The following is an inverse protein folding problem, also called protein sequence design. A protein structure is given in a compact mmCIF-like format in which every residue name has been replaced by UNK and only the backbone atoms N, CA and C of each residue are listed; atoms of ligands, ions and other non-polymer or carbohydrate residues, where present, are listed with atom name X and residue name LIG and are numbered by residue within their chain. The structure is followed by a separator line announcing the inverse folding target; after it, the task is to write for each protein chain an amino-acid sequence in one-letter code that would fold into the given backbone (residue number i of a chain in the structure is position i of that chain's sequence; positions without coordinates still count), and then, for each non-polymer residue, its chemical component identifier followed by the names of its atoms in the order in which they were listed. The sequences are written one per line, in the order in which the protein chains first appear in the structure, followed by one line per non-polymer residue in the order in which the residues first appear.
data_IF_283897157266
#
_entry.id   IF_283897157266
#
_cell.length_a   1.000
_cell.length_b   1.000
_cell.length_c   1.000
_cell.angle_alpha   90.00
_cell.angle_beta   90.00
_cell.angle_gamma   90.00
#
_symmetry.space_group_name_H-M   'P 1'
#
loop_
_entity.id
_entity.type
_entity.pdbx_description
1 polymer ?
#
# COMPACT_ATOMS: atom_id res chain seq x y z
N UNK A 1 -5.96 -21.40 -24.47
CA UNK A 1 -5.41 -20.44 -23.32
C UNK A 1 -5.25 -19.01 -23.60
N UNK A 2 -6.77 -18.21 -23.42
CA UNK A 2 -6.70 -16.43 -23.83
C UNK A 2 -5.45 -16.23 -22.76
N UNK A 3 -4.54 -15.43 -23.38
CA UNK A 3 -3.62 -14.79 -22.64
C UNK A 3 -4.31 -13.83 -22.18
N UNK A 4 -4.54 -13.61 -20.61
CA UNK A 4 -5.55 -12.63 -19.97
C UNK A 4 -4.20 -11.27 -20.24
N UNK A 5 -4.80 -10.09 -20.97
CA UNK A 5 -3.73 -9.04 -20.90
C UNK A 5 -4.05 -8.10 -19.80
N UNK A 6 -3.10 -8.27 -18.71
CA UNK A 6 -3.82 -7.37 -17.86
C UNK A 6 -2.48 -5.81 -17.84
N UNK A 7 -3.74 -4.57 -17.97
CA UNK A 7 -3.47 -3.55 -18.29
C UNK A 7 -3.83 -2.87 -16.71
N UNK A 8 -3.32 -2.66 -15.99
CA UNK A 8 -2.59 -2.61 -14.63
C UNK A 8 -2.68 -0.47 -14.64
N UNK A 9 -3.24 0.01 -13.74
CA UNK A 9 -2.81 1.10 -13.23
C UNK A 9 -2.89 1.77 -12.29
N UNK A 10 -2.09 2.68 -11.62
CA UNK A 10 -1.56 2.96 -10.39
C UNK A 10 -2.47 4.25 -10.39
N UNK A 11 -3.21 4.33 -8.86
CA UNK A 11 -3.99 6.05 -9.28
C UNK A 11 -3.72 6.71 -7.74
N UNK A 12 -3.34 7.51 -7.19
CA UNK A 12 -3.47 9.07 -6.34
C UNK A 12 -4.58 9.24 -5.79
N UNK A 13 -5.32 8.14 -4.87
CA UNK A 13 -7.05 8.55 -4.27
C UNK A 13 -7.02 9.50 -3.55
N UNK A 14 -6.20 10.04 -2.72
CA UNK A 14 -5.83 10.81 -1.90
C UNK A 14 -4.38 11.59 -1.58
N UNK A 15 -4.34 13.09 -1.26
CA UNK A 15 -2.82 13.68 -0.54
C UNK A 15 -2.87 13.62 1.03
N UNK A 16 -3.80 12.98 1.93
CA UNK A 16 -4.42 12.99 3.19
C UNK A 16 -3.54 11.37 3.50
N UNK A 17 -3.35 11.50 4.82
CA UNK A 17 -2.54 10.16 5.57
C UNK A 17 -2.61 10.59 6.51
N UNK A 18 -2.83 9.53 7.57
CA UNK A 18 -2.69 9.60 9.04
C UNK A 18 -1.01 9.09 9.73
N UNK A 19 -0.63 8.39 8.94
CA UNK A 19 1.18 8.65 8.95
C UNK A 19 1.78 9.73 8.31
N UNK A 20 3.26 9.55 9.16
CA UNK A 20 4.62 10.55 8.49
C UNK A 20 5.81 9.32 8.69
N UNK A 21 5.60 8.54 7.58
CA UNK A 21 6.57 7.49 7.75
C UNK A 21 7.90 8.18 6.86
N UNK A 22 9.18 8.00 8.02
CA UNK A 22 10.42 8.03 7.28
C UNK A 22 10.80 7.23 5.79
N UNK A 23 11.29 8.58 5.11
CA UNK A 23 11.33 7.61 3.89
C UNK A 23 9.95 7.48 2.93
N UNK A 24 9.08 7.91 2.90
CA UNK A 24 8.28 8.12 2.46
C UNK A 24 8.13 8.84 0.75
N UNK A 25 7.66 7.67 -0.02
CA UNK A 25 7.87 8.21 -1.45
C UNK A 25 6.91 9.32 -2.17
N UNK A 26 5.59 9.38 -1.44
CA UNK A 26 4.53 10.05 -1.61
C UNK A 26 4.58 11.54 -1.21
N UNK A 27 5.03 11.42 0.27
CA UNK A 27 5.55 13.19 1.02
C UNK A 27 6.95 13.53 0.60
N UNK A 28 7.81 13.06 -0.31
CA UNK A 28 9.18 12.92 -0.64
C UNK A 28 9.03 14.30 -1.47
N UNK A 29 7.92 14.40 -2.37
CA UNK A 29 7.82 15.52 -3.26
C UNK A 29 6.85 16.59 -2.15
N UNK A 30 6.84 17.93 -2.57
CA UNK A 30 5.98 18.51 -2.46
C UNK A 30 5.00 18.96 -3.30
N UNK A 31 5.22 18.79 -4.65
CA UNK A 31 4.39 18.74 -5.26
C UNK A 31 3.03 17.96 -4.84
N UNK A 32 3.02 16.75 -4.23
CA UNK A 32 2.19 15.93 -3.60
C UNK A 32 1.90 16.38 -2.80
N UNK A 33 2.19 17.09 -1.85
CA UNK A 33 1.22 17.59 -0.25
C UNK A 33 1.07 19.22 -0.82
N UNK A 34 1.18 19.52 -1.78
CA UNK A 34 0.65 20.95 -2.72
C UNK A 34 -0.76 20.69 -3.77
N UNK A 35 -0.89 19.51 -4.21
CA UNK A 35 -1.81 19.39 -5.40
C UNK A 35 -3.23 19.45 -4.35
N UNK A 36 -4.00 19.90 -5.14
CA UNK A 36 -5.72 19.99 -4.85
C UNK A 36 -5.91 18.68 -4.86
N UNK A 37 -7.02 18.40 -3.92
CA UNK A 37 -7.66 17.01 -4.10
C UNK A 37 -8.81 17.01 -4.59
N UNK A 38 -9.16 16.27 -5.62
CA UNK A 38 -10.55 16.27 -5.84
C UNK A 38 -11.25 15.51 -5.14
N UNK A 39 -12.67 15.79 -4.90
CA UNK A 39 -13.43 14.85 -3.46
C UNK A 39 -14.84 14.88 -4.28
N UNK A 40 -15.06 15.16 -5.25
CA UNK A 40 -16.33 15.04 -6.49
C UNK A 40 -16.26 13.08 -6.54
N UNK A 41 -17.45 12.93 -6.37
CA UNK A 41 -17.03 11.29 -6.30
C UNK A 41 -17.47 11.40 -8.05
N UNK A 42 -18.63 12.17 -8.56
CA UNK A 42 -18.88 11.76 -10.02
C UNK A 42 -17.74 12.54 -11.01
N UNK A 43 -16.57 13.14 -10.53
CA UNK A 43 -15.81 13.26 -11.02
C UNK A 43 -14.83 12.36 -11.59
N UNK A 44 -14.77 11.72 -10.10
CA UNK A 44 -14.02 10.00 -9.99
C UNK A 44 -14.40 9.02 -11.25
N UNK A 45 -15.81 9.10 -10.91
CA UNK A 45 -16.56 7.95 -11.68
C UNK A 45 -16.77 8.30 -13.17
N UNK A 46 -16.82 9.51 -13.77
CA UNK A 46 -16.47 9.82 -15.01
C UNK A 46 -14.43 9.25 -15.55
N UNK A 47 -13.80 9.75 -14.78
CA UNK A 47 -12.35 9.65 -14.86
C UNK A 47 -12.05 7.90 -14.96
N UNK A 48 -12.47 7.37 -14.33
CA UNK A 48 -12.76 6.08 -14.04
C UNK A 48 -13.26 5.06 -15.40
N UNK A 49 -14.34 5.98 -16.09
CA UNK A 49 -14.99 5.29 -17.10
C UNK A 49 -14.17 5.56 -18.33
N UNK A 50 -13.34 6.60 -18.87
CA UNK A 50 -12.04 7.04 -19.38
C UNK A 50 -11.47 5.89 -19.42
N UNK A 51 -10.64 5.58 -18.27
CA UNK A 51 -9.52 5.03 -18.02
C UNK A 51 -9.64 3.41 -18.36
N UNK A 52 -10.99 2.89 -18.35
CA UNK A 52 -11.87 1.55 -19.03
C UNK A 52 -11.57 2.03 -20.39
N UNK A 53 -11.87 2.79 -20.94
CA UNK A 53 -11.98 2.85 -22.41
C UNK A 53 -10.47 3.40 -22.87
N UNK A 54 -10.11 3.61 -22.39
CA UNK A 54 -8.31 3.36 -22.52
C UNK A 54 -7.81 1.82 -22.37
N UNK A 55 -8.51 0.82 -22.07
CA UNK A 55 -8.34 -0.74 -21.82
C UNK A 55 -7.73 -0.94 -20.36
N UNK A 56 -8.10 -0.61 -18.93
CA UNK A 56 -7.15 -0.77 -17.97
C UNK A 56 -8.73 -1.30 -17.55
N UNK A 57 -7.77 -2.47 -16.76
CA UNK A 57 -9.11 -3.68 -16.63
C UNK A 57 -8.22 -3.69 -14.66
N UNK A 58 -7.69 -3.51 -14.04
CA UNK A 58 -6.97 -3.82 -13.16
C UNK A 58 -6.21 -2.03 -12.53
N UNK A 59 -6.99 -1.59 -11.39
CA UNK A 59 -6.89 -0.54 -10.69
C UNK A 59 -6.07 -1.02 -9.74
N UNK A 60 -4.70 0.13 -9.63
CA UNK A 60 -3.95 -0.31 -8.25
C UNK A 60 -3.99 1.60 -7.31
N UNK A 61 -5.13 0.97 -5.86
CA UNK A 61 -5.23 2.62 -5.44
C UNK A 61 -3.85 2.61 -4.07
N UNK A 62 -2.80 3.70 -4.63
CA UNK A 62 -2.07 4.19 -3.37
C UNK A 62 -2.78 5.80 -2.82
N UNK A 63 -1.42 6.34 -2.95
CA UNK A 63 -1.36 8.02 -2.22
C UNK A 63 -1.19 7.58 -0.83
N UNK A 64 -1.95 9.06 -0.31
CA UNK A 64 -1.29 9.16 1.30
C UNK A 64 -1.68 7.92 2.02
N UNK A 65 -3.09 8.20 2.27
CA UNK A 65 -3.67 6.38 3.09
C UNK A 65 -5.27 6.59 2.37
N UNK A 66 -5.83 5.16 1.42
CA UNK A 66 -6.81 5.59 1.04
C UNK A 66 -8.04 5.14 1.31
N UNK A 67 -7.71 4.58 3.51
CA UNK A 67 -8.75 3.78 3.41
C UNK A 67 -9.37 5.42 4.52
N UNK A 68 -8.71 6.82 4.57
CA UNK A 68 -9.91 7.97 4.67
C UNK A 68 -10.18 8.31 3.57
N UNK A 69 -10.09 7.36 2.39
CA UNK A 69 -11.26 7.80 1.09
C UNK A 69 -11.92 7.03 0.53
N UNK A 70 -13.08 6.24 1.67
CA UNK A 70 -13.47 5.03 1.25
C UNK A 70 -14.60 4.96 0.05
N UNK A 71 -15.02 6.49 -0.19
CA UNK A 71 -15.46 6.80 -1.14
C UNK A 71 -15.18 6.71 -2.49
N UNK A 72 -14.21 6.99 -2.73
CA UNK A 72 -13.35 6.94 -4.12
C UNK A 72 -12.69 5.59 -4.42
N UNK A 73 -12.67 4.83 -2.95
CA UNK A 73 -12.24 3.20 -3.69
C UNK A 73 -12.77 2.92 -3.94
N UNK A 74 -13.89 2.87 -3.35
CA UNK A 74 -15.42 2.46 -3.70
C UNK A 74 -16.38 2.79 -5.58
N UNK A 75 -15.55 3.72 -5.52
CA UNK A 75 -16.10 4.15 -7.45
C UNK A 75 -15.44 3.39 -8.09
N UNK A 76 -14.19 2.97 -7.75
CA UNK A 76 -13.00 1.86 -8.49
C UNK A 76 -13.10 1.24 -8.23
N UNK A 77 -13.56 0.28 -7.46
CA UNK A 77 -14.02 -1.08 -7.01
C UNK A 77 -15.23 -1.82 -7.33
N UNK A 78 -15.86 -0.74 -7.81
CA UNK A 78 -17.52 -0.84 -8.18
C UNK A 78 -17.22 -0.97 -9.96
N UNK A 79 -16.31 -0.39 -10.49
CA UNK A 79 -16.17 -0.36 -11.79
C UNK A 79 -14.92 -1.65 -12.66
N UNK A 80 -14.06 -1.48 -11.66
CA UNK A 80 -12.71 -2.53 -12.05
C UNK A 80 -12.72 -3.08 -11.36
N UNK A 81 -11.59 -4.32 -11.47
CA UNK A 81 -10.47 -4.96 -10.55
C UNK A 81 -10.09 -4.41 -9.48
N UNK A 82 -10.34 -3.96 -8.56
CA UNK A 82 -9.20 -3.29 -7.72
C UNK A 82 -8.19 -3.68 -6.52
N UNK A 83 -6.63 -3.65 -6.44
CA UNK A 83 -6.55 -3.59 -5.36
C UNK A 83 -5.75 -2.47 -4.55
N UNK A 84 -6.17 -2.37 -3.34
CA UNK A 84 -5.50 -1.27 -2.56
C UNK A 84 -4.21 -1.34 -1.54
N UNK A 85 -3.37 -0.43 -1.54
CA UNK A 85 -2.45 -0.30 -0.79
C UNK A 85 -2.83 0.97 0.42
N UNK A 86 -2.31 -0.44 1.54
CA UNK A 86 -2.97 0.77 2.42
C UNK A 86 -1.68 0.35 3.88
N UNK A 87 -1.95 1.37 5.02
CA UNK A 87 -1.06 1.09 5.75
C UNK A 87 -1.78 0.13 7.56
N UNK A 88 -2.81 0.01 7.08
CA UNK A 88 -3.73 -0.72 7.53
C UNK A 88 -3.99 -0.61 9.11
N UNK A 89 -4.20 0.86 9.18
CA UNK A 89 -4.38 1.13 10.56
C UNK A 89 -6.22 1.53 10.98
N UNK A 90 -6.59 1.30 9.68
CA UNK A 90 -8.37 1.41 9.74
C UNK A 90 -8.77 0.45 8.77
N UNK A 91 -9.73 -0.87 9.44
CA UNK A 91 -10.26 -1.47 8.54
C UNK A 91 -10.95 -1.45 7.60
N UNK A 92 -11.01 -1.89 6.62
CA UNK A 92 -11.44 -1.83 5.14
C UNK A 92 -13.05 -2.73 5.84
N UNK A 93 -13.73 -2.34 5.43
CA UNK A 93 -14.98 -2.82 5.60
C UNK A 93 -15.39 -4.03 4.92
N UNK A 94 -15.77 -5.44 4.96
CA UNK A 94 -15.88 -6.42 4.18
C UNK A 94 -17.47 -6.44 3.87
N UNK A 95 -18.23 -5.95 4.37
CA UNK A 95 -19.70 -5.71 3.91
C UNK A 95 -19.64 -4.71 2.50
N UNK A 96 -18.59 -3.64 2.39
CA UNK A 96 -18.53 -2.83 1.49
C UNK A 96 -17.57 -3.54 -0.06
N UNK A 97 -16.68 -4.36 0.34
CA UNK A 97 -15.20 -4.46 -0.24
C UNK A 97 -15.05 -5.98 -0.22
N UNK A 98 -16.07 -6.93 -0.32
CA UNK A 98 -16.49 -8.34 0.12
C UNK A 98 -14.97 -9.22 -0.50
N UNK A 99 -14.31 -9.37 -1.65
CA UNK A 99 -13.20 -9.70 -1.99
C UNK A 99 -12.24 -8.54 -2.34
N UNK A 100 -12.33 -7.61 -2.45
CA UNK A 100 -11.22 -6.40 -2.80
C UNK A 100 -9.87 -6.98 -2.38
N UNK A 101 -8.75 -6.98 -3.22
CA UNK A 101 -7.54 -7.57 -2.74
C UNK A 101 -6.92 -5.91 -1.75
N UNK A 102 -6.48 -6.62 -0.58
CA UNK A 102 -5.39 -5.57 0.08
C UNK A 102 -3.99 -5.61 0.22
N UNK A 103 -3.49 -4.99 -0.25
CA UNK A 103 -1.81 -5.07 -0.03
C UNK A 103 -1.69 -4.29 1.82
N UNK A 104 -1.18 -4.78 2.52
CA UNK A 104 -0.55 -3.52 4.26
C UNK A 104 0.41 -3.45 3.81
N UNK A 105 1.10 -2.20 3.45
CA UNK A 105 2.68 -1.74 3.94
C UNK A 105 3.39 -2.11 5.14
N UNK A 106 4.26 -3.11 5.35
CA UNK A 106 5.06 -3.14 6.11
C UNK A 106 6.35 -2.92 6.45
N UNK A 107 7.01 -2.34 6.83
CA UNK A 107 8.44 -2.43 7.03
C UNK A 107 9.76 -2.48 7.81
N UNK A 108 9.08 -3.66 8.54
CA UNK A 108 9.68 -4.29 9.16
C UNK A 108 9.00 -4.98 10.94
N UNK A 109 9.64 -5.64 11.79
CA UNK A 109 8.46 -5.94 13.02
C UNK A 109 7.77 -4.61 14.25
N UNK A 110 7.48 -4.70 15.09
CA UNK A 110 6.57 -3.59 15.77
C UNK A 110 7.63 -2.66 16.11
N UNK A 111 9.03 -2.77 16.61
CA UNK A 111 9.89 -2.01 16.60
C UNK A 111 10.67 -0.98 15.39
N UNK A 112 10.21 -1.63 14.32
CA UNK A 112 11.04 -0.77 13.01
C UNK A 112 9.66 -0.20 12.80
N UNK A 113 8.35 -0.78 13.01
CA UNK A 113 6.96 0.20 12.33
C UNK A 113 7.17 1.45 13.15
N UNK A 114 7.23 1.64 14.29
CA UNK A 114 7.50 2.47 15.16
C UNK A 114 8.40 3.16 14.86
N UNK A 115 9.86 2.98 14.78
CA UNK A 115 10.73 4.27 14.32
C UNK A 115 10.49 4.70 13.08
N UNK A 116 10.51 3.66 12.16
CA UNK A 116 9.99 4.48 10.60
C UNK A 116 8.90 4.96 10.39
N UNK A 117 7.84 4.56 10.68
CA UNK A 117 6.47 4.73 11.09
C UNK A 117 5.64 5.79 11.50
N UNK A 118 6.12 5.72 12.82
CA UNK A 118 5.64 6.29 13.97
C UNK A 118 4.66 5.40 14.91
N UNK A 119 4.12 4.27 14.27
CA UNK A 119 3.17 3.71 15.12
C UNK A 119 3.94 2.15 14.97
N UNK A 120 2.73 1.39 15.49
CA UNK A 120 3.24 -0.03 15.53
C UNK A 120 1.83 -0.46 14.73
N UNK A 121 1.99 -0.34 13.77
CA UNK A 121 1.03 -0.76 12.04
C UNK A 121 1.05 -2.47 12.46
N UNK A 122 2.33 -2.81 12.68
CA UNK A 122 2.04 -4.27 12.61
C UNK A 122 1.01 -5.13 13.57
N UNK A 123 1.52 -5.04 14.73
CA UNK A 123 0.58 -5.23 15.51
C UNK A 123 -1.08 -4.94 15.00
N UNK A 124 -1.24 -3.34 14.69
CA UNK A 124 -2.60 -3.02 14.94
C UNK A 124 -3.14 -3.82 13.08
N UNK A 125 -3.09 -3.88 12.29
CA UNK A 125 -2.58 -4.49 11.08
C UNK A 125 -3.12 -5.79 11.15
N UNK A 126 -2.29 -6.69 12.22
CA UNK A 126 -2.63 -8.29 11.87
C UNK A 126 -4.08 -7.87 12.71
N UNK A 127 -4.20 -7.58 13.87
CA UNK A 127 -5.59 -7.71 14.38
C UNK A 127 -6.44 -7.52 13.50
N UNK A 128 -6.94 -6.59 12.48
CA UNK A 128 -7.81 -6.36 11.71
C UNK A 128 -7.76 -7.16 11.04
N UNK A 129 -6.96 -7.82 10.20
CA UNK A 129 -6.56 -8.49 8.73
C UNK A 129 -6.68 -9.81 9.46
N UNK A 130 -5.93 -10.78 10.84
CA UNK A 130 -6.21 -11.92 10.72
C UNK A 130 -6.87 -12.67 10.19
N UNK A 131 -6.81 -13.48 8.94
CA UNK A 131 -7.03 -14.51 8.65
C UNK A 131 -7.94 -14.34 7.51
N UNK A 132 -7.83 -13.15 7.00
CA UNK A 132 -8.78 -12.30 5.84
C UNK A 132 -7.77 -13.29 4.42
N UNK A 133 -8.36 -13.81 3.86
CA UNK A 133 -8.19 -14.32 2.61
C UNK A 133 -7.80 -13.63 1.56
N UNK A 134 -8.36 -12.53 1.51
CA UNK A 134 -7.51 -11.07 0.25
C UNK A 134 -6.68 -10.14 0.86
N UNK A 135 -5.85 -10.34 1.82
CA UNK A 135 -5.32 -9.48 2.45
C UNK A 135 -3.85 -10.18 2.60
N UNK A 136 -2.43 -9.33 2.46
CA UNK A 136 -1.10 -9.59 2.31
C UNK A 136 -0.72 -8.52 2.44
N UNK A 137 0.62 -9.12 3.28
CA UNK A 137 2.02 -7.86 3.43
C UNK A 137 2.30 -7.97 1.98
N UNK A 138 2.70 -6.16 2.24
CA UNK A 138 3.40 -5.68 1.56
C UNK A 138 5.36 -5.48 1.97
N UNK A 139 6.06 -6.76 2.19
CA UNK A 139 7.15 -6.20 3.11
C UNK A 139 8.04 -5.62 2.51
N UNK A 140 8.50 -4.16 2.88
CA UNK A 140 9.43 -3.35 2.05
C UNK A 140 10.80 -4.06 3.03
N UNK A 141 11.53 -4.46 2.80
CA UNK A 141 13.21 -5.11 3.07
C UNK A 141 13.80 -3.84 3.17
N UNK A 142 14.32 -3.37 4.45
CA UNK A 142 15.36 -2.61 4.15
C UNK A 142 16.90 -3.06 4.48
N UNK A 143 18.30 -2.58 4.18
CA UNK A 143 19.10 -3.17 4.31
C UNK A 143 19.65 -3.87 6.26
N UNK A 144 18.85 -2.80 7.17
CA UNK A 144 19.43 -2.83 8.69
C UNK A 144 17.88 -4.39 8.84
N UNK A 145 17.01 -4.28 8.12
CA UNK A 145 16.13 -5.68 8.25
C UNK A 145 16.29 -7.40 7.60
N UNK A 146 17.77 -7.32 7.22
CA UNK A 146 17.67 -8.48 6.03
C UNK A 146 17.57 -9.26 7.29
N UNK A 147 19.19 -9.58 8.46
CA UNK A 147 19.29 -10.62 9.13
C UNK A 147 17.54 -10.86 10.09
N UNK A 148 16.80 -9.94 10.21
CA UNK A 148 15.11 -10.07 11.15
C UNK A 148 14.15 -10.74 9.62
N UNK A 149 14.29 -10.59 8.43
CA UNK A 149 13.83 -11.12 7.75
C UNK A 149 12.75 -12.29 8.00
N UNK A 150 13.60 -13.44 8.36
CA UNK A 150 12.80 -14.76 8.41
C UNK A 150 12.28 -14.58 9.50
N UNK A 151 12.09 -14.33 10.77
CA UNK A 151 11.47 -13.88 11.89
C UNK A 151 10.56 -13.00 11.82
N UNK A 152 10.39 -12.12 10.77
CA UNK A 152 9.41 -11.24 10.15
C UNK A 152 8.55 -12.03 9.45
N UNK A 153 8.48 -12.74 8.65
CA UNK A 153 7.69 -14.00 7.63
C UNK A 153 6.83 -14.78 8.92
N UNK A 154 7.58 -15.39 9.39
CA UNK A 154 7.15 -16.52 10.40
C UNK A 154 5.94 -15.80 11.56
N UNK A 155 6.61 -13.99 12.04
CA UNK A 155 4.67 -13.48 12.99
C UNK A 155 3.93 -13.28 11.89
N UNK A 156 4.01 -13.01 10.25
CA UNK A 156 3.05 -12.77 9.31
C UNK A 156 2.25 -14.01 9.38
N UNK A 157 2.76 -15.31 8.97
CA UNK A 157 2.24 -16.26 8.80
C UNK A 157 1.31 -17.26 10.28
N UNK A 158 2.39 -16.20 11.34
CA UNK A 158 1.17 -16.83 12.32
C UNK A 158 -0.02 -16.40 12.94
N UNK A 159 0.34 -15.06 12.13
CA UNK A 159 -1.58 -13.76 12.43
C UNK A 159 -2.36 -14.32 11.01
N UNK A 160 -1.57 -15.61 10.74
CA UNK A 160 -2.71 -16.00 9.32
C UNK A 160 -2.67 -15.22 7.98
N UNK A 161 -1.84 -14.44 7.56
CA UNK A 161 -1.71 -13.58 6.64
C UNK A 161 -0.33 -14.28 5.66
N UNK A 162 -0.82 -13.66 4.73
CA UNK A 162 0.11 -13.82 3.55
C UNK A 162 1.47 -12.59 3.22
N UNK A 163 2.89 -12.93 2.54
CA UNK A 163 3.59 -11.67 2.31
C UNK A 163 3.66 -11.54 1.02
N UNK A 164 4.16 -10.60 0.80
CA UNK A 164 4.68 -9.97 -0.60
C UNK A 164 5.85 -9.37 -0.50
N UNK A 165 7.24 -10.01 -0.42
CA UNK A 165 8.78 -9.00 -0.22
C UNK A 165 8.95 -8.20 -1.73
N UNK A 166 9.53 -6.82 -1.18
CA UNK A 166 9.99 -6.57 -2.55
C UNK A 166 11.36 -5.41 -1.81
N UNK A 167 12.47 -5.14 -2.24
CA UNK A 167 13.64 -4.69 -1.84
C UNK A 167 13.60 -3.00 -1.55
N UNK A 168 13.33 -2.34 -1.13
CA UNK A 168 13.95 -1.17 -0.93
C UNK A 168 14.69 -0.46 -2.20
N UNK A 169 13.93 0.24 -3.07
CA UNK A 169 14.83 0.73 -3.98
C UNK A 169 15.23 2.36 -3.85
N UNK A 170 16.74 2.51 -3.95
CA UNK A 170 16.97 3.76 -4.11
C UNK A 170 16.37 5.01 -4.87
N UNK A 171 15.91 5.37 -4.79
CA UNK A 171 15.25 6.69 -5.31
C UNK A 171 16.00 8.34 -4.88
N UNK A 172 16.91 8.35 -5.82
CA UNK A 172 18.22 10.04 -4.99
C UNK A 172 16.91 10.50 -4.53
N UNK A 173 17.18 10.80 -3.37
CA UNK A 173 15.96 11.66 -2.28
C UNK A 173 15.42 11.47 -0.93
N UNK A 174 15.44 9.91 -1.01
CA UNK A 174 15.14 9.51 -0.02
C UNK A 174 16.08 9.66 1.14
N UNK A 175 15.31 9.99 2.56
CA UNK A 175 15.80 10.99 3.59
C UNK A 175 16.65 9.51 4.67
N UNK A 176 17.68 9.26 4.19
CA UNK A 176 18.85 8.60 5.31
C UNK A 176 18.39 6.57 4.99
N UNK A 177 17.39 6.39 4.41
CA UNK A 177 16.94 4.81 4.27
C UNK A 177 17.73 4.51 2.90
N UNK A 178 19.19 4.49 2.37
CA UNK A 178 19.89 4.11 1.29
C UNK A 178 20.47 3.19 1.83
N UNK A 179 19.91 2.33 0.93
CA UNK A 179 20.67 0.71 0.44
C UNK A 179 21.92 1.03 -0.53
N UNK A 180 22.96 0.98 -0.16
CA UNK A 180 24.22 0.89 -0.61
C UNK A 180 24.47 -0.49 -1.19
N UNK A 181 25.15 -0.57 -2.19
CA UNK A 181 25.29 -1.82 -2.71
C UNK A 181 26.28 -1.98 -2.11
N UNK A 182 27.17 -1.77 -1.13
CA UNK A 182 28.19 -2.06 -0.55
C UNK A 182 27.60 -2.84 0.99
N UNK A 183 26.18 -2.33 1.19
CA UNK A 183 25.58 -2.98 2.59
C UNK A 183 24.42 -4.08 2.18
N UNK A 184 24.54 -4.69 0.94
CA UNK A 184 23.52 -5.70 0.19
C UNK A 184 24.45 -6.53 -0.13
N UNK A 185 25.72 -6.72 -0.14
CA UNK A 185 26.88 -7.67 -0.27
C UNK A 185 27.82 -8.35 1.05
N UNK A 186 27.21 -7.97 1.84
CA UNK A 186 27.83 -8.23 3.20
C UNK A 186 26.30 -9.08 3.81
#
# INVERSE_FOLDING_TARGET
ISKLNIRSSIYDVTNRCNLRCKGCFFFSSDEHKAAPEETDIKKWEAFIDQEKERGVNLAILIGGEPTLCLDRVEAFYKRLPTFCATNGLIKVPRDRFPDMMIGISLWGDEQDEKTLRGKDTFRMSSKNYAGDPFVYYLYTITPNQIGKTERIILKINEAGLKVHMQLLSNDEGGDGISSKPKQLAD
#
